data_IF_942613327191
#
_entry.id   IF_942613327191
#
_cell.length_a   1.000
_cell.length_b   1.000
_cell.length_c   1.000
_cell.angle_alpha   90.00
_cell.angle_beta   90.00
_cell.angle_gamma   90.00
#
_symmetry.space_group_name_H-M   'P 1'
#
loop_
_entity.id
_entity.type
_entity.pdbx_description
1 polymer ?
#
# COMPACT_ATOMS: atom_id res chain seq x y z
N UNK A 1 -29.11 3.24 -16.97
CA UNK A 1 -29.63 1.77 -16.18
C UNK A 1 -28.38 1.68 -15.57
N UNK A 2 -28.26 1.76 -13.60
CA UNK A 2 -27.27 1.00 -12.81
C UNK A 2 -27.53 -0.55 -13.20
N UNK A 3 -26.57 -0.83 -13.47
CA UNK A 3 -26.66 -2.51 -14.00
C UNK A 3 -26.84 -3.37 -12.46
N UNK A 4 -27.73 -3.60 -12.28
CA UNK A 4 -28.09 -4.51 -10.74
C UNK A 4 -26.85 -5.72 -10.83
N UNK A 5 -26.12 -5.72 -10.00
CA UNK A 5 -25.21 -6.94 -10.35
C UNK A 5 -25.45 -8.01 -9.31
N UNK A 6 -25.78 -9.34 -9.55
CA UNK A 6 -26.17 -10.13 -8.46
C UNK A 6 -24.50 -10.71 -7.40
N UNK A 7 -25.09 -11.47 -6.48
CA UNK A 7 -24.08 -11.64 -5.67
C UNK A 7 -23.05 -12.15 -6.04
N UNK A 8 -22.93 -13.42 -6.88
CA UNK A 8 -21.73 -14.00 -7.68
C UNK A 8 -21.10 -13.15 -9.03
N UNK A 9 -21.85 -12.36 -9.41
CA UNK A 9 -21.18 -11.13 -10.28
C UNK A 9 -20.57 -9.87 -9.54
N UNK A 10 -20.86 -9.91 -8.83
CA UNK A 10 -20.09 -8.56 -7.53
C UNK A 10 -19.00 -9.14 -7.44
N UNK A 11 -18.49 -10.72 -6.85
CA UNK A 11 -17.54 -11.31 -6.14
C UNK A 11 -16.45 -11.54 -7.72
N UNK A 12 -17.03 -12.08 -8.95
CA UNK A 12 -16.34 -11.83 -9.93
C UNK A 12 -15.95 -10.59 -10.66
N UNK A 13 -16.40 -9.54 -10.15
CA UNK A 13 -15.57 -8.45 -10.11
C UNK A 13 -15.11 -7.51 -9.44
N UNK A 14 -14.99 -7.84 -8.51
CA UNK A 14 -14.82 -7.41 -7.16
C UNK A 14 -15.45 -6.02 -6.93
N UNK A 15 -16.18 -5.70 -6.89
CA UNK A 15 -17.42 -4.77 -6.42
C UNK A 15 -18.32 -5.03 -5.11
N UNK A 16 -18.29 -3.62 -4.81
CA UNK A 16 -19.43 -3.65 -3.38
C UNK A 16 -18.94 -4.49 -2.35
N UNK A 17 -19.23 -5.59 -1.81
CA UNK A 17 -18.85 -6.40 -0.65
C UNK A 17 -17.70 -7.15 -1.09
N UNK A 18 -16.63 -7.33 -2.33
CA UNK A 18 -15.62 -7.52 -2.64
C UNK A 18 -15.16 -6.74 -3.07
N UNK A 19 -14.84 -5.44 -2.96
CA UNK A 19 -14.01 -4.78 -3.05
C UNK A 19 -12.70 -4.37 -2.73
N UNK A 20 -11.47 -4.46 -3.06
CA UNK A 20 -10.57 -4.91 -2.73
C UNK A 20 -9.80 -2.98 -2.50
N UNK A 21 -9.84 -2.68 -1.43
CA UNK A 21 -9.16 -1.29 -1.46
C UNK A 21 -7.05 -1.15 -1.37
N UNK A 22 -6.78 -0.55 -1.85
CA UNK A 22 -4.87 -0.43 -1.83
C UNK A 22 -4.70 1.58 -1.30
N UNK A 23 -3.87 1.50 -1.38
CA UNK A 23 -3.40 2.87 -0.70
C UNK A 23 -2.01 3.06 -0.92
N UNK A 24 -1.33 4.57 -1.51
CA UNK A 24 -0.23 4.55 -1.85
C UNK A 24 0.59 5.18 -0.41
N UNK A 25 1.92 4.64 -0.16
CA UNK A 25 2.86 5.80 1.07
C UNK A 25 3.38 6.14 0.28
N UNK A 26 4.11 7.82 0.54
CA UNK A 26 5.15 8.54 0.00
C UNK A 26 6.34 8.54 1.48
N UNK A 27 7.15 8.52 0.97
CA UNK A 27 8.15 9.20 1.69
C UNK A 27 9.47 9.92 1.39
N UNK A 28 10.42 10.76 1.74
CA UNK A 28 11.54 11.54 0.93
C UNK A 28 12.75 11.49 1.66
N UNK A 29 13.66 10.89 1.03
CA UNK A 29 14.57 10.64 2.26
C UNK A 29 15.39 12.04 2.67
N UNK A 30 15.72 12.10 3.90
CA UNK A 30 16.24 13.13 5.00
C UNK A 30 17.68 13.78 3.98
N UNK A 31 19.00 12.62 3.78
CA UNK A 31 19.91 12.19 2.91
C UNK A 31 20.34 11.60 2.16
N UNK A 32 21.15 12.07 1.15
CA UNK A 32 21.44 10.76 0.32
C UNK A 32 21.46 9.51 0.97
N UNK A 33 21.00 8.72 0.20
CA UNK A 33 21.56 7.09 0.57
C UNK A 33 22.22 6.53 -0.30
N UNK A 34 23.07 5.56 0.18
CA UNK A 34 23.90 5.07 -0.75
C UNK A 34 22.91 3.76 -1.90
N UNK A 35 23.08 3.19 -2.82
CA UNK A 35 22.73 1.79 -3.10
C UNK A 35 22.17 0.31 -2.37
N UNK A 36 22.92 0.59 -1.02
CA UNK A 36 23.20 -0.82 -0.39
C UNK A 36 22.23 0.11 0.64
N UNK A 37 22.31 1.10 1.17
CA UNK A 37 21.08 1.40 2.37
C UNK A 37 19.72 2.00 1.21
N UNK A 38 19.34 2.21 0.12
CA UNK A 38 17.96 1.80 0.09
C UNK A 38 17.25 0.34 -0.23
N UNK A 39 18.71 -0.49 -0.70
CA UNK A 39 17.80 -1.74 -0.45
C UNK A 39 17.58 -2.49 0.25
N UNK A 40 18.67 -2.09 1.95
CA UNK A 40 18.35 -2.60 3.23
C UNK A 40 16.79 -2.09 3.74
N UNK A 41 16.70 -0.79 3.19
CA UNK A 41 15.53 0.07 3.32
C UNK A 41 14.05 -0.86 2.48
N UNK A 42 13.94 -0.99 1.73
CA UNK A 42 13.26 -1.43 0.74
C UNK A 42 12.88 -3.11 1.22
N UNK A 43 14.17 -3.78 1.49
CA UNK A 43 13.98 -5.38 2.03
C UNK A 43 12.95 -4.71 3.13
N UNK A 44 13.76 -4.25 4.11
CA UNK A 44 12.93 -4.04 5.54
C UNK A 44 11.67 -3.51 5.54
N UNK A 45 10.92 -2.81 4.27
CA UNK A 45 9.72 -2.48 4.45
C UNK A 45 9.00 -3.86 3.81
N UNK A 46 9.17 -4.24 2.66
CA UNK A 46 9.02 -5.69 2.39
C UNK A 46 8.63 -7.02 3.56
N UNK A 47 9.64 -6.82 4.05
CA UNK A 47 9.15 -7.79 5.40
C UNK A 47 8.39 -7.66 6.52
N UNK A 48 8.30 -6.05 6.21
CA UNK A 48 7.06 -5.17 7.28
C UNK A 48 5.99 -5.42 6.85
N UNK A 49 5.92 -5.43 5.79
CA UNK A 49 4.49 -5.44 5.09
C UNK A 49 3.78 -6.99 5.05
N UNK A 50 4.84 -7.87 4.42
CA UNK A 50 4.47 -8.95 4.35
C UNK A 50 4.08 -9.92 6.09
N UNK A 51 5.06 -9.10 6.52
CA UNK A 51 4.58 -9.66 8.02
C UNK A 51 2.73 -9.02 8.90
N UNK A 52 2.43 -8.54 8.30
CA UNK A 52 1.19 -7.61 8.42
C UNK A 52 0.18 -8.55 7.47
N UNK A 53 0.52 -9.73 6.93
CA UNK A 53 -0.34 -10.29 5.91
C UNK A 53 -0.58 -9.32 4.56
N UNK A 54 0.12 -7.94 4.18
CA UNK A 54 -0.22 -7.37 3.20
C UNK A 54 0.71 -7.72 2.39
N UNK A 55 0.04 -7.22 0.92
CA UNK A 55 1.53 -7.17 0.00
C UNK A 55 1.53 -5.79 -0.39
N UNK A 56 3.28 -5.23 -0.86
CA UNK A 56 3.39 -4.07 -1.38
C UNK A 56 3.99 -4.34 -2.97
N UNK A 57 4.15 -3.22 -3.76
CA UNK A 57 4.83 -3.27 -5.13
C UNK A 57 5.74 -1.43 -4.28
N UNK A 58 7.25 -2.01 -4.54
CA UNK A 58 7.59 -0.60 -3.73
C UNK A 58 8.65 0.07 -4.52
N UNK A 59 9.29 1.17 -4.39
CA UNK A 59 10.59 1.54 -5.08
C UNK A 59 11.17 2.87 -4.59
N UNK A 60 12.04 2.85 -4.32
CA UNK A 60 13.00 3.38 -3.36
C UNK A 60 14.39 4.16 -4.38
N UNK A 61 14.01 4.71 -5.20
CA UNK A 61 15.15 5.78 -5.78
C UNK A 61 15.46 6.89 -5.47
N UNK A 62 14.75 7.61 -5.69
CA UNK A 62 14.44 9.55 -4.71
C UNK A 62 14.20 9.49 -3.45
N UNK A 63 13.01 8.53 -3.37
CA UNK A 63 12.52 8.48 -2.17
C UNK A 63 12.06 7.02 -1.99
N UNK A 64 11.04 6.54 -1.07
CA UNK A 64 10.35 5.64 -0.91
C UNK A 64 8.65 5.75 -1.41
N UNK A 65 8.47 4.88 -2.44
CA UNK A 65 7.21 5.29 -3.05
C UNK A 65 6.59 3.54 -2.86
N UNK A 66 5.58 3.14 -2.43
CA UNK A 66 4.91 1.79 -1.88
C UNK A 66 3.07 2.24 -2.71
N UNK A 67 3.10 1.18 -2.83
CA UNK A 67 1.45 0.72 -3.07
C UNK A 67 1.02 -0.72 -2.55
N UNK A 68 0.23 -0.25 -1.52
CA UNK A 68 -0.01 -1.57 -0.39
C UNK A 68 -1.67 -2.05 -0.70
N UNK A 69 -1.18 -3.47 -0.96
CA UNK A 69 -2.81 -4.30 -1.40
C UNK A 69 -2.82 -5.40 0.16
N UNK A 70 -3.89 -5.27 0.13
CA UNK A 70 -3.97 -6.72 1.42
C UNK A 70 -3.66 -8.10 0.53
N UNK A 71 -2.76 -8.52 1.21
CA UNK A 71 -2.56 -9.65 1.12
C UNK A 71 -3.48 -11.28 0.93
N UNK A 72 -4.49 -11.08 1.81
CA UNK A 72 -6.04 -11.86 1.98
C UNK A 72 -6.27 -12.19 0.68
N UNK A 73 -6.36 -13.81 0.28
CA UNK A 73 -7.22 -13.56 -1.12
C UNK A 73 -8.65 -13.48 -1.42
N UNK A 74 -8.87 -12.32 -0.31
CA UNK A 74 -10.67 -11.91 0.19
C UNK A 74 -10.58 -10.89 0.85
N UNK A 75 -9.40 -9.79 1.12
CA UNK A 75 -9.45 -8.72 2.26
C UNK A 75 -9.64 -7.60 1.45
N UNK A 76 -9.43 -6.73 2.61
CA UNK A 76 -9.71 -4.62 1.69
C UNK A 76 -8.46 -4.64 2.76
N UNK A 77 -7.43 -3.71 2.35
CA UNK A 77 -6.73 -2.50 3.36
C UNK A 77 -7.74 -2.20 4.21
N UNK A 78 -7.16 -1.95 5.86
CA UNK A 78 -8.68 -1.09 6.33
C UNK A 78 -7.11 -0.07 6.80
N UNK A 79 -7.85 0.98 7.29
CA UNK A 79 -7.10 2.28 8.18
C UNK A 79 -6.11 1.70 9.33
N UNK A 80 -6.07 0.45 9.86
CA UNK A 80 -5.21 0.20 10.87
C UNK A 80 -4.10 -0.32 10.00
N UNK A 81 -4.06 -0.45 8.71
CA UNK A 81 -2.59 -1.28 7.91
C UNK A 81 -2.24 0.46 7.79
N UNK A 82 -3.22 1.34 7.18
CA UNK A 82 -2.78 2.52 6.73
C UNK A 82 -1.68 3.37 7.73
N UNK A 83 -2.65 3.15 8.71
CA UNK A 83 -1.93 3.83 10.03
C UNK A 83 -0.67 3.29 10.47
N UNK A 84 -0.40 1.57 10.32
CA UNK A 84 0.69 0.94 10.35
C UNK A 84 2.17 0.97 9.48
N UNK A 85 1.63 1.40 8.31
CA UNK A 85 2.40 1.82 7.15
C UNK A 85 3.10 3.14 7.64
N UNK A 86 2.34 3.66 8.16
CA UNK A 86 2.30 5.51 8.29
C UNK A 86 3.56 5.44 9.36
N UNK A 87 3.19 5.07 10.84
CA UNK A 87 4.12 4.66 11.26
C UNK A 87 5.36 3.81 11.46
N UNK A 88 5.46 3.14 10.81
CA UNK A 88 6.62 2.34 9.94
C UNK A 88 7.32 3.62 9.56
N UNK A 89 7.02 3.79 8.36
CA UNK A 89 7.84 5.26 8.14
C UNK A 89 8.16 6.37 8.88
N UNK A 90 7.20 6.97 9.50
CA UNK A 90 7.48 7.77 10.47
C UNK A 90 8.99 7.95 11.73
N UNK A 91 9.01 6.17 12.09
CA UNK A 91 9.71 5.74 13.00
C UNK A 91 10.83 5.63 12.28
N UNK A 92 11.26 5.59 11.13
CA UNK A 92 12.67 5.66 10.35
C UNK A 92 13.38 7.23 10.21
N UNK A 93 14.33 7.21 10.97
CA UNK A 93 15.20 8.72 11.16
C UNK A 93 15.62 9.04 9.63
N UNK A 94 15.57 7.94 8.56
CA UNK A 94 16.55 8.59 7.44
C UNK A 94 15.53 9.02 6.43
N UNK A 95 13.99 8.78 6.51
CA UNK A 95 12.42 9.60 6.26
C UNK A 95 11.99 10.71 6.15
N UNK A 96 11.61 11.40 5.67
CA UNK A 96 10.88 12.58 5.81
C UNK A 96 9.46 12.95 5.24
N UNK A 97 8.44 13.39 5.00
CA UNK A 97 8.08 13.83 4.32
C UNK A 97 6.82 12.87 4.27
N UNK A 98 6.58 12.10 5.18
CA UNK A 98 5.76 10.95 5.10
C UNK A 98 4.77 11.30 4.51
N UNK A 99 3.56 10.83 3.50
CA UNK A 99 2.74 10.98 2.96
C UNK A 99 1.43 9.55 2.90
N UNK A 100 0.33 9.41 3.45
CA UNK A 100 -0.24 8.14 3.05
C UNK A 100 -1.36 8.68 2.04
N UNK A 101 -2.20 8.10 0.84
CA UNK A 101 -3.13 8.52 0.48
C UNK A 101 -4.27 8.05 0.74
N UNK A 102 -5.21 8.66 0.78
CA UNK A 102 -6.52 7.69 0.29
C UNK A 102 -6.93 6.30 -0.30
N UNK A 103 -7.63 5.71 0.31
CA UNK A 103 -7.81 4.48 -0.54
C UNK A 103 -8.53 4.75 -1.64
N UNK A 104 -8.01 3.52 -2.72
CA UNK A 104 -8.16 4.23 -3.89
C UNK A 104 -8.83 2.12 -4.58
N UNK A 105 -9.93 2.38 -4.97
CA UNK A 105 -9.87 0.76 -5.68
C UNK A 105 -8.93 0.29 -6.73
N UNK A 106 -8.42 -0.92 -5.96
CA UNK A 106 -7.35 -1.79 -6.30
C UNK A 106 -7.54 -2.18 -7.97
N UNK A 107 -8.66 -2.78 -8.17
CA UNK A 107 -8.90 -3.30 -9.41
C UNK A 107 -9.64 -2.22 -10.64
N UNK A 108 -10.20 -0.72 -10.38
CA UNK A 108 -11.11 -0.14 -10.97
C UNK A 108 -10.11 1.51 -10.32
N UNK A 109 -9.12 2.15 -10.84
CA UNK A 109 -8.69 3.02 -10.05
C UNK A 109 -8.86 3.97 -11.13
N UNK A 110 -9.01 4.96 -10.34
CA UNK A 110 -10.14 6.37 -11.20
C UNK A 110 -9.15 6.83 -12.14
N UNK A 111 -9.33 7.40 -13.27
CA UNK A 111 -8.69 7.78 -14.34
C UNK A 111 -8.47 9.21 -14.06
#
# INVERSE_FOLDING_TARGET
MSKQHNRRQRKKLHIGEFQELAFCASAQYRTELSDLQRGELIDAFIDFVEANGLLTVAAADEGISAYVISGAPRGTTTDADRESVRGWLEARPELADVAVSDFTDAWYPEA
#
